data_IF_094652001444
#
_entry.id   IF_094652001444
#
_cell.length_a   1.000
_cell.length_b   1.000
_cell.length_c   1.000
_cell.angle_alpha   90.00
_cell.angle_beta   90.00
_cell.angle_gamma   90.00
#
_symmetry.space_group_name_H-M   'P 1'
#
loop_
_entity.id
_entity.type
_entity.pdbx_description
1 polymer ?
#
# COMPACT_ATOMS: atom_id res chain seq x y z
N UNK A 1 -1.08 12.34 2.71
CA UNK A 1 -0.45 11.38 3.71
C UNK A 1 -1.64 10.74 4.05
N UNK A 2 -2.95 11.13 4.67
CA UNK A 2 -3.99 10.93 6.08
C UNK A 2 -4.66 9.11 5.47
N UNK A 3 -4.35 9.04 4.02
CA UNK A 3 -4.67 7.42 3.42
C UNK A 3 -3.80 6.11 3.95
N UNK A 4 -2.36 6.48 4.19
CA UNK A 4 -1.77 5.30 4.61
C UNK A 4 -1.71 4.93 6.20
N UNK A 5 -1.80 5.88 7.02
CA UNK A 5 -2.18 5.60 8.32
C UNK A 5 -3.35 5.58 8.36
N UNK A 6 -4.34 5.76 8.03
CA UNK A 6 -5.44 5.13 7.92
C UNK A 6 -5.78 3.93 7.57
N UNK A 7 -5.20 3.56 6.31
CA UNK A 7 -5.37 1.47 5.80
C UNK A 7 -4.88 1.22 7.22
N UNK A 8 -3.68 1.36 7.52
CA UNK A 8 -3.03 0.49 8.93
C UNK A 8 -3.56 0.54 10.03
N UNK A 9 -4.26 1.85 10.40
CA UNK A 9 -5.24 1.65 11.46
C UNK A 9 -6.79 0.83 11.57
N UNK A 10 -6.90 1.49 9.86
CA UNK A 10 -8.09 0.26 9.85
C UNK A 10 -7.88 -1.15 9.92
N UNK A 11 -6.90 -1.48 9.68
CA UNK A 11 -6.10 -3.07 9.53
C UNK A 11 -5.62 -3.36 11.26
N UNK A 12 -5.57 -2.90 12.27
CA UNK A 12 -4.97 -2.79 13.41
C UNK A 12 -6.47 -2.80 14.45
N UNK A 13 -7.51 -1.74 13.75
CA UNK A 13 -8.61 -1.61 15.01
C UNK A 13 -9.83 -2.32 14.23
N UNK A 14 -9.79 -2.47 13.52
CA UNK A 14 -10.60 -3.12 12.49
C UNK A 14 -11.44 -4.73 13.73
N UNK A 15 -12.61 -4.65 14.11
CA UNK A 15 -13.29 -5.49 14.72
C UNK A 15 -14.24 -6.59 13.83
N UNK A 16 -14.15 -6.41 12.15
CA UNK A 16 -15.22 -7.40 11.83
C UNK A 16 -14.65 -8.86 11.55
N UNK A 17 -15.25 -9.36 11.58
CA UNK A 17 -15.13 -10.99 11.08
C UNK A 17 -13.98 -11.18 10.30
N UNK A 18 -13.88 -10.47 9.57
CA UNK A 18 -12.53 -10.82 8.17
C UNK A 18 -11.36 -10.35 9.01
N UNK A 19 -11.07 -9.43 10.32
CA UNK A 19 -10.51 -9.15 10.96
C UNK A 19 -9.81 -10.16 11.87
N UNK A 20 -10.75 -10.97 12.58
CA UNK A 20 -10.52 -12.25 13.13
C UNK A 20 -9.89 -13.45 12.46
N UNK A 21 -10.18 -13.52 11.32
CA UNK A 21 -9.33 -14.72 10.24
C UNK A 21 -8.03 -14.22 10.28
N UNK A 22 -7.50 -15.90 10.11
CA UNK A 22 -5.90 -16.14 10.17
C UNK A 22 -5.26 -15.40 9.04
N UNK A 23 -4.24 -14.19 8.99
CA UNK A 23 -3.83 -13.54 8.30
C UNK A 23 -2.94 -14.78 6.94
N UNK A 24 -2.94 -16.13 7.61
CA UNK A 24 -2.16 -16.66 6.43
C UNK A 24 -3.55 -17.28 5.31
N UNK A 25 -4.54 -17.73 6.10
CA UNK A 25 -5.62 -17.63 5.21
C UNK A 25 -6.27 -16.75 4.58
N UNK A 26 -6.11 -15.56 4.74
CA UNK A 26 -6.49 -13.98 3.74
C UNK A 26 -5.82 -13.36 2.70
N UNK A 27 -4.29 -14.11 2.61
CA UNK A 27 -2.90 -14.10 1.91
C UNK A 27 -3.24 -14.97 0.92
N UNK A 28 -3.49 -16.28 1.27
CA UNK A 28 -3.64 -17.87 0.26
C UNK A 28 -5.24 -17.21 -0.50
N UNK A 29 -6.12 -16.79 0.24
CA UNK A 29 -7.72 -16.46 -0.19
C UNK A 29 -7.53 -14.72 -1.38
N UNK A 30 -6.40 -14.31 -1.19
CA UNK A 30 -5.77 -13.53 -2.04
C UNK A 30 -5.51 -13.77 -3.25
N UNK A 31 -4.48 -14.69 -3.09
CA UNK A 31 -3.84 -15.57 -4.39
C UNK A 31 -4.75 -16.06 -5.14
N UNK A 32 -5.89 -16.62 -4.62
CA UNK A 32 -6.65 -17.62 -5.51
C UNK A 32 -7.69 -16.45 -6.37
N UNK A 33 -8.36 -15.64 -5.77
CA UNK A 33 -8.84 -14.63 -6.35
C UNK A 33 -7.83 -14.25 -7.44
N UNK A 34 -6.87 -13.62 -7.28
CA UNK A 34 -5.91 -13.33 -8.28
C UNK A 34 -5.69 -14.16 -9.51
N UNK A 35 -5.27 -15.76 -9.19
CA UNK A 35 -5.43 -16.38 -10.25
C UNK A 35 -6.40 -16.31 -10.66
N UNK A 36 -8.14 -16.28 -10.36
CA UNK A 36 -9.25 -16.13 -10.29
C UNK A 36 -9.79 -15.34 -11.93
N UNK A 37 -9.23 -14.07 -11.35
CA UNK A 37 -8.71 -12.76 -12.38
C UNK A 37 -8.03 -13.20 -13.55
N UNK A 38 -7.31 -13.94 -13.72
CA UNK A 38 -6.12 -14.16 -14.27
C UNK A 38 -6.55 -15.34 -14.91
N UNK A 39 -7.22 -15.97 -14.61
CA UNK A 39 -7.62 -17.28 -15.29
C UNK A 39 -8.86 -16.98 -16.13
N UNK A 40 -10.42 -16.28 -15.05
CA UNK A 40 -11.30 -16.32 -15.82
C UNK A 40 -11.58 -15.11 -17.23
N UNK A 41 -12.04 -15.54 -18.37
CA UNK A 41 -11.89 -15.10 -19.51
C UNK A 41 -13.38 -14.20 -20.03
N UNK A 42 -14.45 -15.11 -19.44
CA UNK A 42 -15.82 -14.86 -19.51
C UNK A 42 -16.10 -13.32 -18.49
N UNK A 43 -17.05 -12.65 -19.07
CA UNK A 43 -18.12 -11.60 -18.48
C UNK A 43 -18.57 -11.70 -17.53
N UNK A 44 -19.73 -12.99 -17.44
CA UNK A 44 -20.81 -13.41 -16.29
C UNK A 44 -19.46 -13.85 -15.46
N UNK A 45 -18.42 -14.44 -15.34
CA UNK A 45 -17.37 -15.38 -14.31
C UNK A 45 -16.98 -14.31 -13.57
N UNK A 46 -16.64 -13.12 -14.07
CA UNK A 46 -15.88 -12.11 -13.53
C UNK A 46 -16.57 -11.07 -12.43
N UNK A 47 -18.06 -10.91 -13.44
CA UNK A 47 -18.82 -10.11 -12.38
C UNK A 47 -19.61 -10.89 -10.85
N UNK A 48 -19.51 -12.21 -11.14
CA UNK A 48 -19.59 -13.43 -10.05
C UNK A 48 -18.55 -12.97 -9.04
N UNK A 49 -17.41 -13.33 -9.69
CA UNK A 49 -16.04 -12.71 -8.51
C UNK A 49 -16.42 -11.31 -7.71
N UNK A 50 -16.34 -10.88 -8.49
CA UNK A 50 -16.96 -9.15 -8.17
C UNK A 50 -17.88 -9.20 -7.39
N UNK A 51 -18.93 -9.65 -7.57
CA UNK A 51 -20.06 -9.35 -6.86
C UNK A 51 -19.93 -10.46 -5.22
N UNK A 52 -18.77 -11.40 -5.22
CA UNK A 52 -18.61 -12.10 -3.81
C UNK A 52 -17.45 -10.70 -3.20
N UNK A 53 -16.91 -10.68 -4.32
CA UNK A 53 -15.50 -9.22 -3.42
C UNK A 53 -16.25 -8.29 -2.78
N UNK A 54 -17.27 -7.60 -3.18
CA UNK A 54 -18.19 -6.57 -2.74
C UNK A 54 -18.96 -7.28 -1.85
N UNK A 55 -19.69 -8.30 -1.27
CA UNK A 55 -20.21 -8.74 -0.17
C UNK A 55 -19.28 -9.20 0.72
N UNK A 56 -18.14 -9.55 0.67
CA UNK A 56 -16.93 -9.50 1.50
C UNK A 56 -16.46 -8.02 1.91
N UNK A 57 -16.34 -7.13 1.33
CA UNK A 57 -16.09 -5.89 1.63
C UNK A 57 -16.97 -5.40 2.50
N UNK A 58 -18.27 -5.48 1.89
CA UNK A 58 -19.56 -4.82 3.00
C UNK A 58 -19.52 -5.39 4.26
N UNK A 59 -19.36 -6.76 4.34
CA UNK A 59 -19.65 -7.57 5.40
C UNK A 59 -18.22 -6.85 6.53
N UNK A 60 -16.99 -6.85 5.69
CA UNK A 60 -16.24 -6.17 6.68
C UNK A 60 -16.13 -4.72 7.29
N UNK A 61 -17.44 -4.10 7.35
CA UNK A 61 -17.77 -2.77 7.33
C UNK A 61 -16.25 -1.89 7.29
N UNK A 62 -15.55 -1.75 6.21
CA UNK A 62 -14.46 -0.79 5.78
C UNK A 62 -15.04 0.45 5.43
N UNK A 63 -14.49 1.89 5.82
CA UNK A 63 -15.68 2.64 5.77
C UNK A 63 -15.09 3.12 4.75
N UNK A 64 -16.03 3.68 3.61
CA UNK A 64 -16.20 3.82 2.38
C UNK A 64 -15.19 4.55 1.67
N UNK A 65 -14.29 5.65 2.35
CA UNK A 65 -13.22 6.25 2.01
C UNK A 65 -11.73 5.26 1.79
N UNK A 66 -11.78 4.47 1.97
CA UNK A 66 -11.21 3.49 1.51
C UNK A 66 -11.31 2.53 0.72
N UNK A 67 -12.81 2.44 -0.20
CA UNK A 67 -13.25 1.92 -1.40
C UNK A 67 -12.80 3.31 -2.29
N UNK A 68 -12.67 4.35 -2.43
CA UNK A 68 -12.00 5.19 -3.39
C UNK A 68 -11.10 4.87 -4.01
N UNK A 69 -9.99 4.18 -2.89
CA UNK A 69 -8.64 3.56 -3.41
C UNK A 69 -8.69 2.24 -4.50
N UNK A 70 -9.57 2.08 -4.40
CA UNK A 70 -10.02 0.72 -5.48
C UNK A 70 -10.24 1.21 -6.90
N UNK A 71 -10.44 2.54 -7.28
CA UNK A 71 -10.65 3.42 -8.63
C UNK A 71 -9.59 3.88 -8.99
N UNK A 72 -8.14 4.26 -7.78
CA UNK A 72 -7.24 4.26 -8.75
C UNK A 72 -6.62 3.79 -9.70
N UNK A 73 -6.54 2.48 -9.73
CA UNK A 73 -6.26 1.75 -10.94
C UNK A 73 -7.13 1.64 -12.01
N UNK A 74 -8.44 2.62 -12.20
CA UNK A 74 -9.10 2.75 -13.06
C UNK A 74 -8.44 3.69 -14.45
N UNK A 75 -7.90 4.34 -13.84
CA UNK A 75 -7.09 6.02 -14.57
C UNK A 75 -6.10 4.88 -15.63
N UNK A 76 -5.36 4.07 -15.33
CA UNK A 76 -4.50 3.38 -16.17
C UNK A 76 -5.14 2.63 -17.00
N UNK A 77 -6.61 1.99 -16.48
CA UNK A 77 -7.53 1.46 -17.21
C UNK A 77 -7.86 2.44 -18.32
N UNK A 78 -7.92 3.24 -17.92
CA UNK A 78 -8.49 4.33 -19.13
C UNK A 78 -7.62 4.44 -20.54
N UNK A 79 -6.24 5.16 -19.59
CA UNK A 79 -5.40 5.25 -20.67
C UNK A 79 -5.09 4.07 -21.88
N UNK A 80 -4.70 3.03 -21.12
CA UNK A 80 -4.79 1.45 -21.68
C UNK A 80 -5.77 1.43 -23.02
N UNK A 81 -7.34 1.56 -22.73
CA UNK A 81 -7.95 1.69 -23.65
C UNK A 81 -8.28 2.66 -24.77
N UNK A 82 -7.73 3.58 -24.53
CA UNK A 82 -7.56 4.60 -25.56
C UNK A 82 -6.10 4.49 -26.37
N UNK A 83 -5.18 3.55 -26.10
CA UNK A 83 -4.09 2.61 -26.88
C UNK A 83 -4.68 1.35 -27.29
N UNK A 84 -5.20 0.44 -27.24
CA UNK A 84 -5.44 -0.87 -27.60
C UNK A 84 -6.84 -0.69 -28.05
N UNK A 85 -8.02 0.89 -28.86
CA UNK A 85 -8.92 0.52 -29.63
C UNK A 85 -9.97 0.15 -28.92
N UNK A 86 -11.03 0.54 -29.64
CA UNK A 86 -12.56 0.61 -29.29
C UNK A 86 -13.44 -0.32 -29.14
N UNK A 87 -12.82 -2.05 -28.82
CA UNK A 87 -13.21 -2.90 -28.49
C UNK A 87 -14.24 -3.43 -27.02
N UNK A 88 -15.75 -3.17 -26.94
CA UNK A 88 -16.70 -3.22 -26.08
C UNK A 88 -16.56 -4.25 -24.97
N UNK A 89 -16.40 -5.39 -25.37
CA UNK A 89 -15.96 -6.54 -25.19
C UNK A 89 -14.69 -6.75 -24.09
N UNK A 90 -13.75 -6.02 -24.79
CA UNK A 90 -12.43 -6.12 -24.30
C UNK A 90 -11.86 -4.90 -23.40
N UNK A 91 -12.51 -4.04 -23.52
CA UNK A 91 -12.78 -2.48 -22.26
C UNK A 91 -13.89 -3.60 -21.32
N UNK A 92 -14.83 -4.16 -21.31
CA UNK A 92 -15.01 -4.26 -20.02
C UNK A 92 -14.66 -5.53 -19.56
N UNK A 93 -14.38 -6.49 -19.79
CA UNK A 93 -13.28 -7.25 -19.80
C UNK A 93 -12.14 -7.00 -18.91
N UNK A 94 -11.44 -5.95 -19.09
CA UNK A 94 -10.26 -5.19 -18.61
C UNK A 94 -10.74 -4.61 -17.32
N UNK A 95 -11.90 -3.46 -17.55
CA UNK A 95 -11.88 -3.05 -16.61
C UNK A 95 -12.61 -3.79 -15.49
N UNK A 96 -13.11 -4.79 -15.33
CA UNK A 96 -13.67 -6.15 -14.54
C UNK A 96 -12.37 -6.15 -13.80
N UNK A 97 -11.49 -6.80 -14.64
CA UNK A 97 -10.40 -7.49 -14.07
C UNK A 97 -9.65 -6.53 -13.49
N UNK A 98 -9.18 -5.17 -13.63
CA UNK A 98 -8.59 -4.22 -12.86
C UNK A 98 -9.68 -4.10 -11.42
N UNK A 99 -11.28 -4.17 -11.37
CA UNK A 99 -12.11 -3.52 -10.49
C UNK A 99 -11.87 -5.11 -8.90
N UNK A 100 -11.79 -6.04 -9.63
CA UNK A 100 -11.20 -7.45 -8.80
C UNK A 100 -10.38 -7.50 -8.71
N UNK A 101 -9.09 -6.80 -9.00
CA UNK A 101 -7.70 -6.76 -8.60
C UNK A 101 -7.82 -6.24 -7.49
N UNK A 102 -7.90 -4.45 -7.68
CA UNK A 102 -7.72 -3.64 -6.71
C UNK A 102 -8.94 -3.88 -5.44
N UNK A 103 -9.89 -4.28 -5.64
CA UNK A 103 -10.79 -4.96 -4.76
C UNK A 103 -10.33 -5.90 -3.80
N UNK A 104 -9.80 -6.63 -4.47
CA UNK A 104 -9.44 -7.55 -3.77
C UNK A 104 -8.21 -7.22 -2.65
N UNK A 105 -7.32 -6.42 -3.22
CA UNK A 105 -6.03 -5.81 -2.64
C UNK A 105 -5.87 -5.10 -1.43
N UNK A 106 -7.01 -4.09 -1.89
CA UNK A 106 -7.85 -3.00 -0.78
C UNK A 106 -8.11 -3.98 0.29
N UNK A 107 -8.85 -4.61 -0.15
CA UNK A 107 -9.86 -5.95 0.93
C UNK A 107 -8.99 -6.08 1.58
N UNK A 108 -7.95 -6.77 1.51
CA UNK A 108 -6.54 -7.40 2.48
C UNK A 108 -5.72 -6.57 3.03
N UNK A 109 -5.33 -5.32 2.75
CA UNK A 109 -4.75 -4.37 3.12
C UNK A 109 -5.24 -3.91 4.26
N UNK A 110 -6.45 -3.99 3.78
CA UNK A 110 -7.18 -2.76 4.90
C UNK A 110 -7.77 -3.95 6.14
N UNK A 111 -7.09 -5.14 5.77
CA UNK A 111 -8.09 -6.32 6.99
C UNK A 111 -6.64 -7.03 7.82
N UNK A 112 -5.76 -6.68 6.86
CA UNK A 112 -4.34 -7.27 7.38
C UNK A 112 -3.27 -6.40 7.76
N UNK A 113 -2.59 -6.22 9.11
CA UNK A 113 -1.61 -5.48 9.05
C UNK A 113 0.01 -5.41 8.64
N UNK A 114 0.34 -4.83 7.83
CA UNK A 114 1.45 -5.11 7.00
C UNK A 114 2.45 -6.07 7.70
N UNK A 115 2.77 -5.78 8.85
CA UNK A 115 3.96 -6.63 9.54
C UNK A 115 3.75 -8.56 9.64
N UNK A 116 2.55 -8.57 9.64
CA UNK A 116 1.45 -10.06 9.77
C UNK A 116 2.08 -10.84 8.29
N UNK A 117 1.50 -9.45 7.31
CA UNK A 117 2.41 -10.12 5.49
C UNK A 117 3.33 -10.46 5.34
N UNK A 118 4.25 -9.82 5.73
CA UNK A 118 5.48 -9.88 6.13
C UNK A 118 5.92 -10.94 6.64
N UNK A 119 5.44 -11.23 7.83
CA UNK A 119 5.99 -12.60 8.48
C UNK A 119 5.35 -13.94 7.43
N UNK A 120 4.10 -13.52 6.45
CA UNK A 120 3.55 -14.74 5.50
C UNK A 120 4.94 -14.80 4.86
N UNK A 121 5.43 -13.91 4.37
CA UNK A 121 6.37 -13.98 2.96
C UNK A 121 7.80 -14.39 3.16
N UNK A 122 7.70 -14.40 4.71
CA UNK A 122 8.80 -14.92 5.26
C UNK A 122 9.02 -16.27 5.49
N UNK A 123 7.91 -17.06 5.06
CA UNK A 123 7.90 -18.45 4.80
C UNK A 123 8.25 -18.65 3.14
N UNK A 124 8.57 -18.29 2.39
CA UNK A 124 8.68 -18.64 0.61
C UNK A 124 10.29 -17.06 0.84
N UNK A 125 10.28 -16.28 1.24
CA UNK A 125 11.08 -15.67 0.89
C UNK A 125 12.58 -15.89 2.01
N UNK A 126 13.60 -15.88 1.65
CA UNK A 126 14.67 -15.86 2.22
C UNK A 126 14.55 -14.20 3.58
N UNK A 127 15.31 -15.10 4.43
CA UNK A 127 15.20 -13.90 5.63
C UNK A 127 15.84 -12.36 5.36
N UNK A 128 16.44 -12.59 4.69
CA UNK A 128 17.38 -10.87 3.97
C UNK A 128 16.20 -10.16 3.86
N UNK A 129 15.19 -10.65 2.60
CA UNK A 129 14.15 -9.93 2.23
C UNK A 129 13.09 -9.42 3.52
N UNK A 130 12.95 -10.35 4.12
CA UNK A 130 11.98 -10.51 4.92
C UNK A 130 12.40 -8.90 6.15
N UNK A 131 13.91 -8.94 6.13
CA UNK A 131 14.05 -8.08 7.32
C UNK A 131 14.81 -6.35 6.38
N UNK A 132 14.41 -6.70 5.43
CA UNK A 132 14.78 -5.40 4.43
C UNK A 132 13.23 -5.11 4.43
N UNK A 133 12.08 -5.75 4.33
CA UNK A 133 10.63 -5.05 4.22
C UNK A 133 10.19 -4.89 5.82
N UNK A 134 10.31 -5.17 6.76
CA UNK A 134 10.56 -4.71 8.00
C UNK A 134 10.77 -3.13 7.97
N UNK A 135 12.41 -3.49 7.90
CA UNK A 135 13.10 -2.33 7.73
C UNK A 135 12.63 -0.66 7.16
N UNK A 136 12.12 -1.15 6.01
CA UNK A 136 11.68 -0.29 4.90
C UNK A 136 10.45 0.13 5.56
N UNK A 137 9.55 -0.52 5.70
CA UNK A 137 8.02 -0.32 6.54
C UNK A 137 8.10 0.83 7.95
N UNK A 138 9.53 0.63 8.65
CA UNK A 138 9.56 1.37 9.76
C UNK A 138 10.19 2.44 9.02
N UNK A 139 11.17 2.83 8.29
CA UNK A 139 11.45 3.98 7.70
C UNK A 139 10.50 5.07 6.68
N UNK A 140 9.67 4.29 6.05
CA UNK A 140 8.34 4.93 5.50
C UNK A 140 7.78 5.86 6.44
N UNK A 141 7.75 5.48 7.89
CA UNK A 141 7.15 6.47 8.62
C UNK A 141 7.44 7.50 9.28
N UNK A 142 8.77 6.96 9.32
CA UNK A 142 10.32 8.07 9.98
C UNK A 142 10.64 8.83 8.81
N UNK A 143 10.44 8.78 7.75
CA UNK A 143 10.54 9.93 6.50
C UNK A 143 9.30 10.91 6.47
N UNK A 144 7.53 10.07 6.60
CA UNK A 144 6.52 10.61 6.39
C UNK A 144 6.87 12.13 7.41
N UNK A 145 7.37 11.78 8.89
CA UNK A 145 7.33 12.66 10.02
C UNK A 145 8.26 13.49 9.43
N UNK A 146 9.38 13.15 8.99
CA UNK A 146 10.49 14.37 8.57
C UNK A 146 9.90 14.98 7.16
N UNK A 147 8.89 14.40 6.13
CA UNK A 147 8.41 15.02 5.05
C UNK A 147 7.37 16.55 5.23
N UNK A 148 6.73 15.64 6.85
CA UNK A 148 5.64 16.41 7.01
C UNK A 148 6.04 17.92 7.95
N UNK A 149 7.63 17.52 8.70
CA UNK A 149 8.17 19.16 9.43
C UNK A 149 8.54 20.05 8.33
N UNK A 150 8.90 19.34 7.25
CA UNK A 150 9.80 19.81 6.43
C UNK A 150 8.72 20.61 5.09
N UNK A 151 7.62 19.97 4.72
CA UNK A 151 6.44 20.30 4.14
C UNK A 151 6.16 21.98 5.48
N UNK A 152 5.61 21.69 6.38
CA UNK A 152 5.23 22.47 7.62
C UNK A 152 6.49 23.62 7.64
N UNK A 153 7.79 23.28 7.24
CA UNK A 153 8.32 24.41 7.29
C UNK A 153 8.69 25.30 5.92
N UNK A 154 8.53 25.01 5.35
CA UNK A 154 7.98 25.38 3.74
C UNK A 154 7.33 26.34 3.33
N UNK A 155 6.37 25.43 4.18
CA UNK A 155 5.09 26.77 4.07
C UNK A 155 5.28 27.90 4.71
N UNK A 156 5.27 28.02 6.64
CA UNK A 156 5.88 29.04 7.20
C UNK A 156 7.11 29.89 6.49
N UNK A 157 8.04 29.38 5.91
CA UNK A 157 9.22 30.16 5.13
C UNK A 157 8.77 30.94 3.87
N UNK A 158 7.44 30.60 3.11
CA UNK A 158 7.07 31.38 2.38
C UNK A 158 7.50 30.98 1.28
N UNK A 159 8.18 29.97 1.24
CA UNK A 159 8.95 28.51 0.43
C UNK A 159 7.99 28.02 -0.80
N UNK A 160 6.05 28.26 -0.51
CA UNK A 160 5.24 27.18 -1.82
C UNK A 160 4.92 28.89 -2.35
N UNK A 161 5.36 29.28 -3.62
CA UNK A 161 4.31 30.60 -3.85
C UNK A 161 3.97 30.51 -5.07
N UNK A 162 2.42 30.49 -5.80
CA UNK A 162 1.88 30.46 -6.81
C UNK A 162 2.54 31.05 -7.68
N UNK A 163 2.67 32.45 -7.20
CA UNK A 163 3.29 33.73 -8.05
C UNK A 163 4.93 33.80 -8.32
N UNK A 164 5.84 32.80 -8.33
CA UNK A 164 7.05 32.67 -8.29
C UNK A 164 7.28 31.11 -8.70
N UNK A 165 6.34 30.20 -9.82
CA UNK A 165 6.48 29.05 -9.42
C UNK A 165 8.59 28.27 -9.57
N UNK A 166 9.42 29.03 -10.57
CA UNK A 166 10.71 28.72 -10.28
C UNK A 166 11.42 29.16 -8.71
N UNK A 167 10.90 29.90 -8.33
CA UNK A 167 11.71 30.10 -7.00
C UNK A 167 10.77 28.92 -5.56
N UNK A 168 9.87 28.65 -5.98
CA UNK A 168 8.94 27.12 -5.27
C UNK A 168 9.77 25.98 -5.66
N UNK A 169 9.81 25.70 -6.75
CA UNK A 169 10.81 24.79 -7.14
C UNK A 169 12.29 24.47 -7.03
N UNK A 170 13.07 25.94 -6.88
CA UNK A 170 14.02 25.92 -5.93
C UNK A 170 14.22 24.98 -4.06
N UNK A 171 13.40 26.06 -3.48
CA UNK A 171 12.95 26.10 -2.40
C UNK A 171 12.26 23.75 -2.05
N UNK A 172 11.64 23.55 -2.90
CA UNK A 172 11.15 22.26 -2.81
C UNK A 172 12.46 21.45 -2.88
N UNK A 173 13.01 21.48 -4.16
CA UNK A 173 14.36 21.32 -4.21
C UNK A 173 15.48 20.59 -2.73
N UNK A 174 15.78 21.99 -2.35
CA UNK A 174 16.30 22.25 -1.07
C UNK A 174 15.96 21.49 -0.26
N UNK A 175 14.38 21.37 -0.17
CA UNK A 175 13.50 20.68 0.98
C UNK A 175 13.58 19.23 0.85
N UNK A 176 13.40 18.68 -0.40
CA UNK A 176 13.84 17.34 -0.58
C UNK A 176 15.68 17.26 -0.02
N UNK A 177 16.52 17.83 -0.86
CA UNK A 177 17.83 17.57 -0.45
C UNK A 177 17.81 17.53 1.23
N UNK A 178 17.52 18.58 2.14
CA UNK A 178 17.37 17.78 3.71
C UNK A 178 16.74 16.65 4.08
N UNK A 179 15.69 16.56 3.50
CA UNK A 179 14.55 14.94 3.42
C UNK A 179 16.01 13.93 3.22
N UNK A 180 16.53 13.82 2.27
CA UNK A 180 17.75 12.94 2.06
C UNK A 180 18.95 13.18 2.94
N UNK A 181 19.27 13.34 3.33
CA UNK A 181 20.63 13.99 4.42
C UNK A 181 20.05 13.68 5.76
N UNK A 182 18.41 13.96 6.16
CA UNK A 182 18.04 13.56 7.66
C UNK A 182 17.82 12.06 7.37
N UNK A 183 17.09 11.42 6.15
CA UNK A 183 16.96 10.15 5.74
C UNK A 183 18.19 9.19 6.39
N UNK A 184 19.65 9.68 5.70
CA UNK A 184 20.46 8.76 5.50
C UNK A 184 21.12 9.05 7.70
N UNK A 185 21.13 10.24 8.22
CA UNK A 185 21.30 10.64 9.37
C UNK A 185 19.88 9.31 10.21
N UNK A 186 18.82 9.44 9.68
CA UNK A 186 17.78 8.17 10.19
C UNK A 186 18.21 6.64 10.13
N UNK A 187 18.71 6.29 8.90
CA UNK A 187 19.36 5.37 8.59
C UNK A 187 20.57 4.48 9.76
N UNK A 188 21.46 5.65 9.59
CA UNK A 188 22.40 5.32 10.51
C UNK A 188 22.10 5.26 12.14
N UNK A 189 21.73 6.10 12.67
CA UNK A 189 20.89 5.43 14.23
C UNK A 189 19.96 4.54 14.42
N UNK A 190 19.38 4.06 12.97
CA UNK A 190 19.08 3.24 13.46
C UNK A 190 19.17 2.01 13.62
N UNK A 191 20.29 1.25 12.65
CA UNK A 191 21.96 0.51 12.15
C UNK A 191 22.30 0.62 13.50
N UNK A 192 23.02 1.73 14.26
CA UNK A 192 23.07 1.43 15.65
C UNK A 192 22.65 1.34 16.46
N UNK A 193 21.08 1.43 16.43
CA UNK A 193 20.36 1.20 17.68
C UNK A 193 20.15 -0.38 17.38
N UNK A 194 20.21 -0.86 16.53
CA UNK A 194 19.81 -2.35 15.86
C UNK A 194 20.80 -3.09 16.60
N UNK A 195 22.15 -2.93 16.42
CA UNK A 195 23.58 -3.46 16.69
C UNK A 195 23.78 -3.42 17.92
N UNK A 196 23.36 -2.19 19.10
CA UNK A 196 23.48 -2.33 20.21
C UNK A 196 22.87 -3.15 21.08
N UNK A 197 21.04 -3.76 19.94
CA UNK A 197 20.52 -4.34 20.71
C UNK A 197 21.04 -6.04 19.84
N UNK A 198 21.95 -6.33 19.92
CA UNK A 198 22.47 -7.56 19.15
C UNK A 198 21.79 -8.06 18.20
N UNK A 199 21.78 -6.67 17.13
CA UNK A 199 20.92 -7.23 15.68
C UNK A 199 22.33 -8.59 15.07
N UNK A 200 22.23 -9.87 14.33
CA UNK A 200 22.52 -10.57 13.91
C UNK A 200 22.29 -10.92 12.03
N UNK A 201 21.97 -9.55 11.11
CA UNK A 201 20.96 -10.20 9.94
C UNK A 201 19.74 -11.03 9.73
N UNK A 202 19.09 -10.99 10.95
CA UNK A 202 17.91 -11.37 11.27
C UNK A 202 16.93 -10.64 12.30
N UNK A 203 15.72 -10.01 12.22
CA UNK A 203 14.93 -9.76 13.17
C UNK A 203 14.20 -10.65 13.08
N UNK A 204 13.58 -11.12 14.82
CA UNK A 204 12.71 -12.15 14.97
C UNK A 204 11.56 -11.00 14.88
N UNK A 205 10.53 -11.51 14.29
CA UNK A 205 9.46 -11.45 14.73
C UNK A 205 8.12 -12.55 15.05
N UNK A 206 7.23 -11.74 16.36
CA UNK A 206 6.61 -12.64 16.88
C UNK A 206 6.03 -13.50 15.95
N UNK A 207 5.91 -15.02 15.53
CA UNK A 207 5.17 -15.34 14.46
C UNK A 207 5.97 -16.87 14.26
N UNK A 208 7.27 -17.16 15.16
CA UNK A 208 7.41 -18.82 15.02
C UNK A 208 6.97 -19.22 16.69
#
# INVERSE_FOLDING_TARGET
>A
MIQLSYLDYSAVEGKSWLHRLSPKLKVIGMAFVLLGVVTVRNIPGLLLLYAILLTLFLISRIPLKIFSLTLYPLIFTFLFIFISGFQINFILLIFLKVLCGSTGVVLLLATTPYPSIFGILGIVLPSIFVTALFLTYRSIFILLNVLEETEHALYLRGGVQWRHPWRSLINISNGFGHLIIKGIDSSEKMYESMVLRGFKNKIHYRGE
#
